data_IF_682898551218
#
_entry.id   IF_682898551218
#
_cell.length_a   1.000
_cell.length_b   1.000
_cell.length_c   1.000
_cell.angle_alpha   90.00
_cell.angle_beta   90.00
_cell.angle_gamma   90.00
#
_symmetry.space_group_name_H-M   'P 1'
#
loop_
_entity.id
_entity.type
_entity.pdbx_description
1 polymer ?
#
# COMPACT_ATOMS: atom_id res chain seq x y z
N UNK A 1 -9.69 24.73 8.94
CA UNK A 1 -8.91 23.83 9.14
C UNK A 1 -7.71 25.20 9.10
N UNK A 2 -7.04 25.63 9.72
CA UNK A 2 -5.90 26.48 9.46
C UNK A 2 -4.36 26.02 8.97
N UNK A 3 -3.58 24.93 9.28
CA UNK A 3 -2.83 24.05 8.69
C UNK A 3 -2.77 22.73 9.15
N UNK A 4 -2.68 21.84 8.32
CA UNK A 4 -2.30 20.58 7.73
C UNK A 4 -1.36 19.76 7.50
N UNK A 5 -0.75 19.03 8.12
CA UNK A 5 0.52 18.59 7.80
C UNK A 5 0.68 16.93 7.77
N UNK A 6 0.84 16.69 6.53
CA UNK A 6 1.00 15.15 5.78
C UNK A 6 2.21 14.70 6.16
N UNK A 7 2.77 13.80 6.95
CA UNK A 7 4.42 13.23 7.40
C UNK A 7 4.60 11.67 6.46
N UNK A 8 5.10 11.50 6.19
CA UNK A 8 5.55 10.27 5.47
C UNK A 8 6.81 9.95 5.58
N UNK A 9 6.96 8.42 5.76
CA UNK A 9 8.34 8.03 5.04
C UNK A 9 8.29 7.24 3.50
N UNK A 10 9.28 7.77 2.72
CA UNK A 10 10.03 6.94 1.68
C UNK A 10 10.90 5.44 1.81
N UNK A 11 9.77 4.84 2.74
CA UNK A 11 10.52 3.74 3.25
C UNK A 11 9.54 2.44 1.78
N UNK A 12 9.76 2.61 1.21
CA UNK A 12 9.11 1.76 -0.24
C UNK A 12 7.73 3.72 -0.58
N UNK A 13 6.70 2.77 -1.62
CA UNK A 13 5.86 3.56 -2.33
C UNK A 13 5.01 4.05 -1.22
N UNK A 14 4.36 3.14 -1.16
CA UNK A 14 3.33 2.94 -0.42
C UNK A 14 2.53 4.00 0.61
N UNK A 15 3.25 3.97 1.50
CA UNK A 15 3.11 5.06 2.64
C UNK A 15 3.42 6.59 2.05
N UNK A 16 4.46 7.17 1.45
CA UNK A 16 4.46 8.40 0.65
C UNK A 16 2.64 8.33 -0.45
N UNK A 17 2.46 7.50 -1.51
CA UNK A 17 0.83 7.26 -2.22
C UNK A 17 -0.10 7.65 -0.72
N UNK A 18 -0.24 6.73 0.09
CA UNK A 18 -1.70 6.90 0.97
C UNK A 18 -1.45 8.79 1.39
N UNK A 19 -0.07 8.96 1.45
CA UNK A 19 -0.04 10.68 2.21
C UNK A 19 -0.48 11.55 0.97
N UNK A 20 0.10 11.24 -0.42
CA UNK A 20 -0.82 11.83 -1.64
C UNK A 20 -2.38 11.59 -1.84
N UNK A 21 -2.45 10.51 -1.56
CA UNK A 21 -4.21 10.27 -1.37
C UNK A 21 -4.71 11.38 -0.71
N UNK A 22 -4.47 11.31 0.54
CA UNK A 22 -4.86 12.56 1.74
C UNK A 22 -5.22 13.57 1.16
N UNK A 23 -4.31 14.18 0.72
CA UNK A 23 -3.88 15.31 0.35
C UNK A 23 -4.49 15.85 -1.21
N UNK A 24 -4.85 14.93 -1.92
CA UNK A 24 -5.48 15.09 -2.95
C UNK A 24 -7.23 15.23 -2.51
N UNK A 25 -7.58 14.10 -1.72
CA UNK A 25 -8.93 14.57 -1.07
C UNK A 25 -9.30 16.09 -0.38
N UNK A 26 -7.76 16.48 0.32
CA UNK A 26 -7.95 17.79 1.01
C UNK A 26 -8.71 18.67 -0.07
N UNK A 27 -8.01 18.55 -1.13
CA UNK A 27 -7.87 19.68 -2.22
C UNK A 27 -9.27 19.46 -2.72
N UNK A 28 -9.84 18.28 -3.27
CA UNK A 28 -10.93 18.15 -3.61
C UNK A 28 -12.58 18.40 -2.93
N UNK A 29 -12.20 18.36 -1.31
CA UNK A 29 -13.15 18.54 -0.18
C UNK A 29 -12.76 20.16 -0.11
N UNK A 30 -12.22 20.63 -0.50
CA UNK A 30 -12.12 22.42 0.16
C UNK A 30 -11.54 22.56 1.46
N UNK A 31 -11.54 21.45 2.31
CA UNK A 31 -11.74 21.50 3.84
C UNK A 31 -10.52 22.38 4.79
N UNK A 32 -9.63 22.77 3.90
CA UNK A 32 -8.82 23.70 4.45
C UNK A 32 -7.34 24.53 3.73
N UNK A 33 -7.21 25.43 3.41
CA UNK A 33 -6.72 26.87 2.86
C UNK A 33 -4.94 25.95 2.46
N UNK A 34 -4.35 25.06 3.26
CA UNK A 34 -2.94 24.59 3.90
C UNK A 34 -3.13 23.44 4.38
N UNK A 35 -2.44 22.57 2.83
CA UNK A 35 -2.38 20.85 3.02
C UNK A 35 -0.58 21.05 2.69
N UNK A 36 0.04 20.60 3.87
CA UNK A 36 1.32 20.70 2.94
C UNK A 36 1.53 18.67 3.70
N UNK A 37 2.48 18.03 1.98
CA UNK A 37 3.18 16.92 2.80
C UNK A 37 3.99 16.89 2.71
N UNK A 38 5.22 16.14 3.41
CA UNK A 38 6.12 15.79 3.85
C UNK A 38 6.75 14.60 4.09
N UNK A 39 8.42 14.46 3.04
CA UNK A 39 8.48 13.16 3.70
C UNK A 39 9.99 13.33 4.74
N UNK A 40 9.36 12.79 5.83
CA UNK A 40 10.34 12.89 6.65
C UNK A 40 11.78 12.86 6.70
N UNK A 41 11.85 11.61 5.88
CA UNK A 41 13.62 11.15 5.59
C UNK A 41 13.93 12.62 5.00
N UNK A 42 13.29 13.34 4.24
CA UNK A 42 14.16 14.37 3.27
C UNK A 42 14.25 15.57 4.96
N UNK A 43 14.13 15.58 5.63
CA UNK A 43 14.51 16.24 6.89
C UNK A 43 15.16 15.10 7.86
N UNK A 44 15.55 14.13 7.36
CA UNK A 44 16.82 13.46 8.62
C UNK A 44 18.04 13.53 7.76
N UNK A 45 19.01 13.12 8.75
CA UNK A 45 20.49 13.36 8.53
C UNK A 45 20.49 12.32 7.03
N UNK A 46 21.71 12.83 6.10
CA UNK A 46 21.59 12.16 4.89
C UNK A 46 22.18 10.65 4.80
N UNK A 47 23.03 10.16 6.03
CA UNK A 47 23.67 9.34 6.01
C UNK A 47 22.68 8.47 7.00
N UNK A 48 22.02 8.98 8.12
CA UNK A 48 20.65 7.93 8.43
C UNK A 48 19.54 7.83 7.13
N UNK A 49 19.40 8.72 6.35
CA UNK A 49 18.46 8.16 5.44
C UNK A 49 18.77 7.33 4.50
N UNK A 50 20.09 7.17 4.23
CA UNK A 50 20.86 5.84 3.04
C UNK A 50 20.74 4.59 3.91
N UNK A 51 21.24 4.80 5.51
CA UNK A 51 21.39 3.44 6.07
C UNK A 51 19.92 2.89 6.64
N UNK A 52 18.92 4.16 6.57
CA UNK A 52 17.68 3.13 7.22
C UNK A 52 16.96 2.76 5.82
N UNK A 53 16.61 3.77 4.97
CA UNK A 53 16.17 3.04 3.84
C UNK A 53 17.29 1.73 3.30
N UNK A 54 18.40 1.88 2.94
CA UNK A 54 19.01 0.59 2.44
C UNK A 54 19.19 -0.82 3.53
N UNK A 55 19.12 -0.40 4.91
CA UNK A 55 19.33 -1.45 5.86
C UNK A 55 17.79 -2.12 5.75
N UNK A 56 16.65 -1.40 5.32
CA UNK A 56 15.12 -2.15 5.12
C UNK A 56 15.70 -2.73 4.00
N UNK A 57 16.02 -2.37 2.43
CA UNK A 57 15.76 -2.92 1.24
C UNK A 57 16.24 -3.81 1.36
N UNK A 58 17.88 -4.07 2.02
CA UNK A 58 18.69 -5.19 2.47
C UNK A 58 18.45 -6.05 2.55
N UNK A 59 18.09 -6.08 3.96
CA UNK A 59 17.20 -6.99 4.99
C UNK A 59 15.95 -7.87 4.75
N UNK A 60 15.19 -7.06 3.72
CA UNK A 60 13.56 -7.76 3.21
C UNK A 60 14.20 -8.50 1.69
N UNK A 61 15.18 -7.56 1.15
CA UNK A 61 15.86 -8.62 0.18
C UNK A 61 16.93 -9.67 0.09
N UNK A 62 17.48 -9.89 0.81
CA UNK A 62 18.80 -10.67 1.30
C UNK A 62 18.45 -11.50 2.62
N UNK A 63 17.65 -11.40 3.40
CA UNK A 63 17.63 -11.95 4.94
C UNK A 63 16.06 -11.61 5.10
N UNK A 64 14.92 -12.26 4.28
CA UNK A 64 13.64 -12.25 4.65
C UNK A 64 12.76 -12.82 5.88
N UNK A 65 13.10 -14.15 6.15
CA UNK A 65 13.34 -15.05 6.73
C UNK A 65 13.49 -14.26 8.30
N UNK A 66 14.81 -13.72 7.82
CA UNK A 66 15.45 -12.96 9.28
C UNK A 66 14.49 -11.79 10.32
N UNK A 67 13.99 -10.78 8.65
CA UNK A 67 13.12 -9.58 9.07
C UNK A 67 11.51 -9.78 9.33
N UNK A 68 11.20 -11.11 8.61
CA UNK A 68 9.75 -11.80 9.17
C UNK A 68 10.06 -12.27 11.33
N UNK A 69 11.12 -12.85 11.59
CA UNK A 69 10.92 -13.28 12.61
C UNK A 69 11.60 -11.73 13.54
N UNK A 70 12.10 -10.91 13.31
CA UNK A 70 12.14 -9.12 13.75
C UNK A 70 10.97 -8.51 13.86
N UNK A 71 10.27 -8.85 13.19
CA UNK A 71 8.81 -8.42 12.97
C UNK A 71 7.89 -9.03 13.72
N UNK A 72 8.06 -10.28 14.13
CA UNK A 72 7.10 -11.16 15.15
C UNK A 72 8.07 -10.77 16.32
N UNK A 73 8.97 -11.04 16.94
CA UNK A 73 9.34 -10.63 17.87
C UNK A 73 9.38 -8.97 18.51
N UNK A 74 9.18 -8.26 17.79
CA UNK A 74 8.86 -6.90 18.07
C UNK A 74 7.67 -6.51 18.35
N UNK A 75 6.37 -7.48 17.58
CA UNK A 75 4.68 -7.36 18.59
C UNK A 75 5.25 -8.50 19.81
N UNK A 76 5.60 -9.02 19.98
CA UNK A 76 6.02 -9.98 21.52
C UNK A 76 6.47 -8.51 22.13
N UNK A 77 7.50 -8.29 21.94
CA UNK A 77 8.13 -7.16 22.78
C UNK A 77 7.69 -5.60 23.65
N UNK A 78 6.74 -5.66 23.01
CA UNK A 78 6.08 -3.87 22.55
C UNK A 78 6.07 -3.55 24.01
N UNK A 79 5.50 -4.17 25.15
CA UNK A 79 5.43 -3.82 26.45
C UNK A 79 7.06 -3.07 27.23
N UNK A 80 7.87 -2.87 26.75
CA UNK A 80 9.17 -2.81 27.18
C UNK A 80 10.17 -1.59 26.19
N UNK A 81 9.48 -1.16 25.43
CA UNK A 81 10.80 -0.57 24.34
C UNK A 81 10.13 0.94 24.38
N UNK A 82 10.72 1.67 25.54
CA UNK A 82 10.93 3.16 25.48
C UNK A 82 11.91 3.61 24.86
N UNK A 83 13.48 2.89 24.44
CA UNK A 83 14.91 3.46 24.11
C UNK A 83 15.21 3.75 22.73
N UNK A 84 13.85 3.64 21.61
CA UNK A 84 13.42 4.31 20.21
C UNK A 84 13.93 5.27 19.55
N UNK A 85 13.03 5.73 20.65
CA UNK A 85 12.87 7.61 20.24
C UNK A 85 13.84 7.94 20.00
N UNK A 86 15.11 8.25 20.78
CA UNK A 86 16.18 8.60 21.14
C UNK A 86 17.13 8.71 19.93
N UNK A 87 17.27 7.81 19.27
CA UNK A 87 18.03 7.72 18.05
C UNK A 87 17.55 8.19 16.80
N UNK A 88 15.84 8.28 16.60
CA UNK A 88 15.66 8.66 15.32
C UNK A 88 15.33 10.11 15.97
N UNK A 89 15.28 10.55 17.12
CA UNK A 89 14.87 11.92 17.17
C UNK A 89 16.63 12.74 17.01
N UNK A 90 17.90 12.03 17.63
CA UNK A 90 19.07 12.64 17.04
C UNK A 90 19.74 13.18 15.71
N UNK A 91 18.59 12.01 14.78
CA UNK A 91 18.87 11.72 13.48
C UNK A 91 17.50 13.04 12.44
N UNK A 92 16.70 13.24 13.04
CA UNK A 92 15.43 14.03 12.61
C UNK A 92 14.99 15.39 13.15
N UNK A 93 16.50 15.92 13.49
CA UNK A 93 16.16 17.81 14.42
C UNK A 93 16.01 18.76 13.41
N UNK A 94 16.29 18.35 12.08
CA UNK A 94 15.87 19.32 10.71
C UNK A 94 13.96 19.21 11.02
N UNK A 95 13.12 17.76 11.17
CA UNK A 95 11.89 17.67 11.42
C UNK A 95 11.50 18.42 12.50
N UNK A 96 11.92 18.09 13.33
CA UNK A 96 11.52 18.76 14.84
C UNK A 96 11.25 19.83 14.76
N UNK A 97 12.45 20.74 14.18
CA UNK A 97 12.67 21.96 14.06
C UNK A 97 11.45 21.95 12.99
N UNK A 98 11.35 22.35 12.03
CA UNK A 98 10.09 22.33 11.15
C UNK A 98 8.42 22.16 11.80
N UNK A 99 8.11 20.94 12.88
CA UNK A 99 7.15 20.95 13.66
C UNK A 99 7.01 22.25 14.45
N UNK A 100 7.83 22.27 14.98
CA UNK A 100 8.37 23.31 16.25
C UNK A 100 7.95 24.56 16.13
N UNK A 101 8.65 25.06 14.73
CA UNK A 101 7.68 26.26 13.66
C UNK A 101 6.61 26.85 13.15
N UNK A 102 6.29 25.37 12.43
CA UNK A 102 4.73 25.39 11.75
C UNK A 102 3.46 25.27 12.61
N UNK A 103 3.90 24.47 13.82
CA UNK A 103 2.78 24.33 15.00
C UNK A 103 1.34 23.91 14.48
N UNK A 104 1.73 22.49 13.17
CA UNK A 104 0.01 22.83 12.68
C UNK A 104 -0.61 21.88 13.79
N UNK A 105 -2.07 22.61 13.56
CA UNK A 105 -3.06 22.50 14.47
C UNK A 105 -3.36 20.77 14.08
N UNK A 106 -3.44 20.13 13.07
CA UNK A 106 -3.29 19.00 12.75
C UNK A 106 -2.00 18.18 12.12
N UNK A 107 -1.68 17.01 12.61
CA UNK A 107 -0.49 16.10 12.15
C UNK A 107 -1.36 14.63 11.39
N UNK A 108 -1.57 14.31 10.13
CA UNK A 108 -1.88 13.01 9.72
C UNK A 108 -0.07 12.16 9.77
N UNK A 109 -0.12 11.10 10.00
CA UNK A 109 1.00 10.41 10.09
C UNK A 109 0.66 9.33 8.98
N UNK A 110 1.39 9.05 8.20
CA UNK A 110 1.15 7.42 7.10
C UNK A 110 2.23 6.63 7.57
N UNK A 111 3.35 7.03 8.35
CA UNK A 111 4.46 6.32 8.64
C UNK A 111 4.78 6.07 9.84
N UNK A 112 4.75 5.46 10.96
CA UNK A 112 5.54 4.87 12.81
C UNK A 112 6.38 6.14 12.67
N UNK A 113 7.35 6.54 12.00
CA UNK A 113 8.34 7.04 12.33
C UNK A 113 8.54 8.66 12.84
N UNK A 114 7.74 9.26 11.50
CA UNK A 114 7.49 10.73 12.07
C UNK A 114 6.19 10.58 13.23
N UNK A 115 5.27 9.85 13.21
CA UNK A 115 3.66 9.45 14.49
C UNK A 115 4.67 9.75 15.71
N UNK A 116 5.71 8.64 16.20
CA UNK A 116 6.42 8.66 17.41
C UNK A 116 7.53 9.66 17.87
N UNK A 117 7.52 10.56 16.43
CA UNK A 117 8.45 12.00 17.14
C UNK A 117 7.48 12.73 17.29
N UNK A 118 6.15 12.97 16.94
CA UNK A 118 4.98 13.80 17.39
C UNK A 118 5.00 13.26 18.98
N UNK A 119 4.38 11.82 18.46
CA UNK A 119 4.06 11.74 20.14
C UNK A 119 5.48 12.35 21.29
N UNK A 120 6.22 12.13 20.58
CA UNK A 120 7.48 12.95 22.14
C UNK A 120 7.15 14.05 22.24
N UNK A 121 6.94 15.09 21.01
CA UNK A 121 6.99 16.69 21.04
C UNK A 121 5.63 17.00 21.90
N UNK A 122 4.72 15.89 21.70
CA UNK A 122 2.99 16.04 22.13
C UNK A 122 3.58 16.08 24.06
N UNK A 123 4.60 15.40 24.14
CA UNK A 123 4.28 14.67 25.43
C UNK A 123 5.18 15.50 26.12
N UNK A 124 6.18 15.86 25.53
CA UNK A 124 7.27 17.37 25.64
C UNK A 124 6.54 18.68 25.95
N UNK A 125 5.05 19.02 25.86
CA UNK A 125 4.34 19.95 25.49
C UNK A 125 5.26 21.13 24.58
N UNK A 126 6.00 20.47 23.72
CA UNK A 126 6.72 21.18 22.31
C UNK A 126 6.06 21.80 21.07
N UNK A 127 5.24 20.91 20.89
CA UNK A 127 4.01 20.60 20.11
C UNK A 127 2.31 20.54 20.39
N UNK A 128 1.80 21.57 19.74
CA UNK A 128 0.25 21.29 20.06
C UNK A 128 -0.57 21.02 18.92
N UNK A 129 -0.55 20.16 18.62
CA UNK A 129 -1.54 19.18 17.44
C UNK A 129 -2.05 18.22 17.77
N UNK A 130 -3.48 18.04 17.13
CA UNK A 130 -4.01 16.80 17.07
C UNK A 130 -3.47 15.86 15.69
N UNK A 131 -2.92 14.50 16.60
CA UNK A 131 -2.65 13.85 15.79
C UNK A 131 -3.17 12.95 15.06
N UNK A 132 -3.06 12.07 14.00
CA UNK A 132 -3.72 11.47 13.27
C UNK A 132 -2.73 10.33 12.88
N UNK A 133 -3.07 9.04 12.83
CA UNK A 133 -2.32 8.25 12.38
C UNK A 133 -2.96 7.17 11.26
N UNK A 134 -2.34 6.99 10.23
CA UNK A 134 -3.42 6.55 8.86
C UNK A 134 -2.47 4.90 9.05
N UNK A 135 -2.68 4.00 9.22
CA UNK A 135 -2.27 2.39 9.08
C UNK A 135 -2.27 2.05 7.66
N UNK A 136 -1.02 1.81 6.95
CA UNK A 136 -1.09 1.37 5.34
C UNK A 136 -0.89 -0.17 5.34
N UNK A 137 -1.11 -0.47 6.47
CA UNK A 137 -1.33 -2.34 6.06
C UNK A 137 -2.77 -2.54 6.43
N UNK A 138 -2.88 -4.00 6.06
CA UNK A 138 -4.58 -4.73 6.85
C UNK A 138 -4.39 -5.11 8.16
N UNK A 139 -3.10 -5.74 8.69
CA UNK A 139 -3.17 -5.92 9.91
C UNK A 139 -2.24 -4.28 10.41
N UNK A 140 -2.23 -4.52 12.13
CA UNK A 140 -1.81 -3.39 13.03
C UNK A 140 -0.66 -4.04 13.58
N UNK A 141 0.50 -3.42 13.31
CA UNK A 141 1.74 -3.88 14.22
C UNK A 141 2.54 -2.98 15.52
N UNK A 142 2.86 -3.33 16.19
CA UNK A 142 3.16 -2.63 17.62
C UNK A 142 3.68 -1.34 17.59
N UNK A 143 4.50 -0.97 16.09
CA UNK A 143 4.96 -0.23 16.00
C UNK A 143 4.46 0.89 15.66
N UNK A 144 3.12 1.31 15.36
CA UNK A 144 2.16 2.02 14.74
C UNK A 144 1.90 2.77 16.13
N UNK A 145 1.64 2.10 17.62
CA UNK A 145 1.27 2.54 18.46
C UNK A 145 2.58 3.85 19.43
N UNK A 146 1.72 4.99 19.44
CA UNK A 146 1.85 6.27 20.21
C UNK A 146 1.39 6.40 21.43
N UNK A 147 2.68 6.94 22.26
CA UNK A 147 1.96 6.89 23.91
C UNK A 147 0.77 8.62 24.24
N UNK A 148 1.34 9.42 23.30
CA UNK A 148 0.18 10.22 22.87
C UNK A 148 -1.33 10.00 22.73
N UNK A 149 -2.32 11.01 23.04
CA UNK A 149 -3.77 10.94 22.27
C UNK A 149 -2.95 10.84 20.94
N UNK A 150 -3.55 10.01 20.28
CA UNK A 150 -3.84 9.99 18.73
C UNK A 150 -5.24 9.27 17.95
N UNK A 151 -5.67 9.85 16.84
CA UNK A 151 -6.94 9.06 16.61
C UNK A 151 -6.22 7.90 15.33
N UNK A 152 -6.56 6.78 15.47
CA UNK A 152 -6.09 5.91 14.56
C UNK A 152 -7.40 5.83 13.39
N UNK A 153 -6.50 5.65 12.16
CA UNK A 153 -7.36 5.47 10.64
C UNK A 153 -6.70 4.00 10.65
N UNK A 154 -7.61 2.79 10.10
CA UNK A 154 -7.31 1.70 10.12
C UNK A 154 -7.85 1.10 9.06
N UNK A 155 -7.48 -0.11 7.89
CA UNK A 155 -8.18 -0.62 6.90
C UNK A 155 -9.25 -1.33 7.38
N UNK A 156 -9.56 -2.62 8.54
CA UNK A 156 -10.42 -3.50 8.10
C UNK A 156 -10.61 -3.54 10.37
N UNK A 157 -11.82 -3.98 10.41
CA UNK A 157 -12.58 -4.37 11.59
C UNK A 157 -11.25 -5.21 12.45
N UNK A 158 -10.50 -6.24 12.01
CA UNK A 158 -9.82 -6.59 13.00
C UNK A 158 -8.59 -5.94 13.46
N UNK A 159 -8.08 -5.07 12.43
CA UNK A 159 -7.06 -3.89 12.95
C UNK A 159 -7.45 -3.01 14.01
N UNK A 160 -8.72 -2.97 14.15
CA UNK A 160 -9.44 -2.17 15.22
C UNK A 160 -9.77 -3.01 16.68
N UNK A 161 -10.21 -4.27 16.41
CA UNK A 161 -9.80 -4.83 17.40
C UNK A 161 -8.94 -4.45 18.20
N UNK A 162 -7.90 -5.12 17.26
CA UNK A 162 -6.04 -5.56 17.85
C UNK A 162 -6.04 -4.38 18.80
N UNK A 163 -6.01 -3.13 17.70
CA UNK A 163 -5.68 -1.54 18.47
C UNK A 163 -6.77 -1.28 20.14
N UNK A 164 -7.98 -1.91 19.67
CA UNK A 164 -8.72 -1.84 21.43
C UNK A 164 -8.01 -3.18 22.61
N UNK A 165 -7.73 -4.19 21.92
CA UNK A 165 -6.92 -5.13 22.72
C UNK A 165 -5.73 -4.42 23.22
N UNK A 166 -5.35 -3.40 22.10
CA UNK A 166 -3.94 -2.52 23.21
C UNK A 166 -3.73 -1.71 24.02
N UNK A 167 -5.49 -1.38 23.87
CA UNK A 167 -5.88 -0.11 25.23
C UNK A 167 -6.15 1.15 24.40
N UNK A 168 -6.27 1.17 23.13
CA UNK A 168 -6.79 2.25 22.54
C UNK A 168 -7.87 2.31 22.68
N UNK A 169 -8.93 3.63 22.83
CA UNK A 169 -10.05 3.74 23.11
C UNK A 169 -10.72 3.37 21.59
N UNK A 170 -12.15 2.75 21.80
CA UNK A 170 -12.98 2.83 20.31
C UNK A 170 -13.10 4.00 19.70
N UNK A 171 -13.61 4.61 20.52
CA UNK A 171 -13.82 6.41 20.35
C UNK A 171 -12.49 7.32 19.43
N UNK A 172 -11.35 6.70 19.60
CA UNK A 172 -9.76 7.01 18.90
C UNK A 172 -9.87 6.37 17.48
N UNK A 173 -10.52 5.06 16.92
CA UNK A 173 -10.45 4.85 16.22
C UNK A 173 -11.24 4.82 15.09
N UNK A 174 -11.18 4.99 13.98
CA UNK A 174 -12.40 4.92 12.49
C UNK A 174 -11.65 3.43 11.49
N UNK A 175 -12.81 2.86 11.19
CA UNK A 175 -12.11 1.73 9.75
C UNK A 175 -12.63 2.75 8.81
N UNK A 176 -11.41 2.94 8.01
CA UNK A 176 -11.56 3.80 6.91
C UNK A 176 -11.44 3.43 5.17
N UNK A 177 -10.38 2.23 5.45
CA UNK A 177 -9.20 1.31 4.73
C UNK A 177 -8.39 2.32 4.51
N UNK A 178 -7.49 1.51 3.78
CA UNK A 178 -6.14 1.79 3.19
C UNK A 178 -6.48 3.73 2.46
N UNK A 179 -6.30 4.86 2.16
CA UNK A 179 -6.40 5.36 1.43
C UNK A 179 -5.74 5.40 0.11
N UNK A 180 -5.97 4.95 -0.69
CA UNK A 180 -5.42 5.02 -2.33
C UNK A 180 -6.32 6.63 -3.28
N UNK A 181 -5.41 6.79 -4.27
CA UNK A 181 -5.78 7.85 -5.02
C UNK A 181 -7.40 8.04 -5.40
N UNK A 182 -8.07 8.99 -5.16
CA UNK A 182 -9.29 9.48 -5.40
C UNK A 182 -9.93 8.78 -6.99
N UNK A 183 -8.68 8.88 -7.53
CA UNK A 183 -9.33 8.09 -9.03
C UNK A 183 -9.55 7.02 -9.22
N UNK A 184 -9.33 5.97 -8.06
CA UNK A 184 -9.41 4.66 -8.36
C UNK A 184 -11.29 4.86 -7.50
N UNK A 185 -11.69 5.37 -6.61
CA UNK A 185 -13.24 5.40 -7.18
C UNK A 185 -14.05 5.76 -8.05
N UNK A 186 -13.40 6.84 -9.18
CA UNK A 186 -14.41 6.60 -10.12
C UNK A 186 -14.41 5.60 -10.89
N UNK A 187 -16.08 5.05 -11.64
CA UNK A 187 -15.86 4.02 -12.32
C UNK A 187 -15.41 3.56 -13.35
N UNK A 188 -15.07 2.93 -13.90
CA UNK A 188 -14.36 2.64 -15.27
C UNK A 188 -14.72 1.85 -15.96
N UNK A 189 -15.40 1.57 -17.32
CA UNK A 189 -15.94 0.15 -17.56
C UNK A 189 -14.47 -0.41 -18.52
N UNK A 190 -14.13 -1.54 -17.99
CA UNK A 190 -13.59 -2.72 -18.66
C UNK A 190 -13.14 -2.54 -20.16
N UNK A 191 -13.98 -2.69 -20.63
CA UNK A 191 -13.94 -2.80 -22.47
C UNK A 191 -13.23 -0.89 -23.29
N UNK A 192 -13.86 0.00 -22.14
CA UNK A 192 -13.47 1.35 -22.58
C UNK A 192 -11.80 1.13 -22.55
N UNK A 193 -11.17 0.77 -21.00
CA UNK A 193 -10.03 0.83 -20.92
C UNK A 193 -9.19 -0.12 -21.86
N UNK A 194 -9.50 -1.50 -21.74
CA UNK A 194 -9.29 -2.33 -23.12
C UNK A 194 -8.58 -1.86 -24.53
N UNK A 195 -10.07 -0.83 -25.18
CA UNK A 195 -9.31 -0.32 -26.34
C UNK A 195 -8.40 0.59 -26.25
N UNK A 196 -8.66 2.24 -24.84
CA UNK A 196 -7.65 2.83 -24.60
C UNK A 196 -6.27 2.57 -24.78
N UNK A 197 -6.15 1.40 -24.08
CA UNK A 197 -4.71 0.68 -24.06
C UNK A 197 -4.52 0.00 -24.82
N UNK A 198 -4.99 -0.55 -25.60
CA UNK A 198 -4.74 -1.11 -27.40
C UNK A 198 -4.45 -2.73 -26.75
N UNK A 199 -5.44 -3.02 -25.59
CA UNK A 199 -5.93 -4.38 -24.78
C UNK A 199 -6.51 -5.11 -26.00
N UNK A 200 -6.35 -6.76 -25.96
CA UNK A 200 -7.26 -7.69 -25.76
C UNK A 200 -8.50 -7.47 -25.60
N UNK A 201 -9.68 -7.63 -25.91
CA UNK A 201 -11.23 -7.59 -25.75
C UNK A 201 -11.66 -9.37 -25.49
N UNK A 202 -10.66 -10.24 -26.42
CA UNK A 202 -11.31 -11.53 -26.04
C UNK A 202 -10.37 -12.77 -25.55
N UNK A 203 -9.80 -12.00 -24.53
CA UNK A 203 -8.18 -12.60 -23.58
C UNK A 203 -9.03 -12.04 -22.26
N UNK A 204 -7.78 -13.15 -21.63
CA UNK A 204 -8.11 -12.50 -20.02
C UNK A 204 -7.18 -11.29 -19.99
N UNK A 205 -7.44 -10.17 -19.18
CA UNK A 205 -5.82 -9.47 -18.95
C UNK A 205 -5.38 -9.50 -17.58
N UNK A 206 -4.37 -9.54 -17.35
CA UNK A 206 -3.41 -9.66 -16.21
C UNK A 206 -2.74 -8.82 -15.79
N UNK A 207 -2.58 -8.11 -14.96
CA UNK A 207 -2.34 -7.06 -14.65
C UNK A 207 -0.77 -6.91 -13.76
N UNK A 208 0.42 -7.09 -13.62
CA UNK A 208 1.78 -7.12 -13.16
C UNK A 208 2.03 -5.70 -12.18
N UNK A 209 2.37 -5.31 -11.23
CA UNK A 209 3.09 -3.88 -10.69
C UNK A 209 4.67 -4.60 -10.96
N UNK A 210 5.52 -5.00 -11.49
CA UNK A 210 6.51 -5.35 -11.97
C UNK A 210 7.84 -4.27 -11.00
N UNK A 211 7.11 -3.12 -10.94
CA UNK A 211 8.26 -2.29 -9.78
C UNK A 211 8.48 -2.59 -8.66
N UNK A 212 7.54 -3.30 -7.99
CA UNK A 212 7.48 -3.78 -6.40
C UNK A 212 8.49 -5.38 -6.55
N UNK A 213 8.47 -5.65 -7.64
CA UNK A 213 9.46 -7.12 -7.55
C UNK A 213 11.45 -6.78 -7.83
N UNK A 214 12.25 -7.75 -6.91
CA UNK A 214 13.30 -7.90 -7.55
C UNK A 214 13.37 -8.09 -8.77
N UNK A 215 14.76 -7.45 -8.97
CA UNK A 215 15.25 -7.99 -10.62
C UNK A 215 14.50 -9.34 -10.97
N UNK A 216 15.22 -10.49 -10.62
CA UNK A 216 14.94 -11.65 -10.82
C UNK A 216 13.71 -12.48 -10.77
N UNK A 217 13.22 -11.90 -10.23
CA UNK A 217 11.87 -12.45 -9.74
C UNK A 217 10.84 -12.17 -10.43
N UNK A 218 10.62 -11.14 -11.70
CA UNK A 218 9.81 -10.74 -12.58
C UNK A 218 9.44 -12.00 -13.36
N UNK A 219 10.76 -11.99 -14.00
CA UNK A 219 10.95 -13.14 -14.93
C UNK A 219 10.45 -14.56 -14.39
N UNK A 220 10.52 -15.21 -13.20
CA UNK A 220 10.06 -16.01 -13.11
C UNK A 220 8.55 -15.95 -12.73
N UNK A 221 8.03 -14.89 -12.59
CA UNK A 221 6.31 -14.73 -12.71
C UNK A 221 6.27 -14.67 -13.81
N UNK A 222 6.57 -14.05 -14.82
CA UNK A 222 6.15 -13.94 -16.38
C UNK A 222 6.82 -15.16 -17.30
N UNK A 223 7.46 -15.61 -17.25
CA UNK A 223 8.04 -17.13 -17.87
C UNK A 223 7.13 -18.27 -17.23
N UNK A 224 6.48 -18.11 -15.61
CA UNK A 224 5.24 -19.03 -15.17
C UNK A 224 3.80 -18.81 -15.94
N UNK A 225 3.58 -17.00 -16.43
CA UNK A 225 2.38 -16.56 -16.86
C UNK A 225 1.88 -16.96 -18.58
N UNK A 226 3.34 -16.93 -18.62
CA UNK A 226 3.65 -17.26 -20.56
C UNK A 226 3.19 -19.21 -20.72
N UNK A 227 2.93 -19.81 -19.70
CA UNK A 227 2.17 -21.00 -19.56
C UNK A 227 0.88 -21.05 -19.45
N UNK A 228 0.47 -20.27 -19.74
CA UNK A 228 -1.44 -20.39 -19.23
C UNK A 228 -2.06 -21.23 -20.53
N UNK A 229 -2.67 -21.86 -20.52
CA UNK A 229 -3.74 -22.62 -21.43
C UNK A 229 -5.15 -21.49 -21.98
N UNK A 230 -4.90 -20.46 -21.29
CA UNK A 230 -6.31 -19.92 -21.58
C UNK A 230 -5.93 -18.55 -22.54
N UNK A 231 -6.46 -18.10 -23.78
CA UNK A 231 -6.27 -16.91 -23.92
C UNK A 231 -5.93 -15.55 -23.09
N UNK A 232 -4.68 -15.25 -22.89
CA UNK A 232 -4.15 -13.93 -21.80
C UNK A 232 -3.31 -12.82 -22.61
N UNK A 233 -3.38 -12.20 -21.74
CA UNK A 233 -2.46 -10.75 -22.44
C UNK A 233 -2.28 -10.32 -21.04
N UNK A 234 -0.83 -10.07 -20.88
CA UNK A 234 -0.25 -9.64 -19.55
C UNK A 234 0.45 -8.41 -19.97
N UNK A 235 0.12 -7.72 -18.67
CA UNK A 235 0.34 -6.43 -18.75
C UNK A 235 1.67 -5.79 -17.53
N UNK A 236 2.90 -6.23 -18.01
CA UNK A 236 3.59 -5.71 -17.11
C UNK A 236 4.13 -4.25 -16.69
N UNK A 237 3.68 -3.40 -15.70
CA UNK A 237 3.91 -1.96 -15.27
C UNK A 237 5.32 -2.14 -14.73
N UNK A 238 6.26 -1.75 -15.43
CA UNK A 238 7.94 -1.74 -14.63
C UNK A 238 7.74 0.00 -13.99
N UNK A 239 7.03 0.68 -14.10
CA UNK A 239 7.68 2.05 -13.68
C UNK A 239 8.58 2.63 -13.79
N UNK A 240 9.18 3.08 -12.84
CA UNK A 240 10.84 4.30 -13.16
C UNK A 240 12.02 2.91 -13.82
N UNK A 241 11.74 2.12 -13.86
CA UNK A 241 13.44 1.21 -13.99
C UNK A 241 12.97 0.62 -16.10
N UNK A 242 14.07 1.51 -16.64
CA UNK A 242 13.99 1.24 -17.88
C UNK A 242 14.65 -0.06 -18.17
N UNK A 243 15.55 -0.65 -17.84
CA UNK A 243 15.92 -1.47 -17.48
C UNK A 243 15.18 -2.90 -17.72
N UNK A 244 14.09 -3.22 -16.16
CA UNK A 244 13.65 -3.85 -16.17
C UNK A 244 12.50 -3.99 -17.43
N UNK A 245 11.80 -2.68 -18.03
CA UNK A 245 10.71 -2.48 -19.30
C UNK A 245 11.89 -2.93 -20.20
N UNK A 246 12.86 -3.06 -21.08
CA UNK A 246 13.80 -3.32 -22.29
C UNK A 246 13.90 -4.81 -21.49
N UNK A 247 14.03 -5.46 -20.78
CA UNK A 247 13.71 -6.68 -20.42
C UNK A 247 12.66 -7.71 -20.66
N UNK A 248 11.35 -6.82 -20.02
CA UNK A 248 10.18 -7.21 -20.32
C UNK A 248 10.08 -7.10 -21.76
N UNK A 249 10.17 -6.14 -22.66
CA UNK A 249 10.19 -5.42 -24.19
C UNK A 249 10.40 -6.88 -25.27
N UNK A 250 12.09 -7.16 -24.60
CA UNK A 250 12.98 -8.17 -25.41
C UNK A 250 12.13 -10.13 -25.16
N UNK A 251 11.15 -9.90 -23.91
CA UNK A 251 10.69 -11.09 -23.38
C UNK A 251 9.20 -11.17 -24.57
N UNK A 252 8.82 -10.08 -24.23
CA UNK A 252 7.64 -9.98 -25.27
C UNK A 252 7.46 -10.18 -26.76
N UNK A 253 9.00 -9.87 -27.07
CA UNK A 253 9.69 -9.97 -28.89
C UNK A 253 10.15 -11.30 -28.88
N UNK A 254 9.94 -11.93 -28.07
CA UNK A 254 10.66 -14.01 -28.00
C UNK A 254 9.07 -14.86 -28.00
N UNK A 255 8.01 -14.19 -27.49
CA UNK A 255 7.27 -14.75 -27.71
C UNK A 255 6.44 -15.34 -29.08
N UNK A 256 6.34 -16.42 -28.96
CA UNK A 256 5.56 -17.35 -30.66
C UNK A 256 4.42 -16.63 -31.06
N UNK A 257 4.23 -15.51 -32.26
CA UNK A 257 3.29 -15.34 -32.31
C UNK A 257 2.18 -16.19 -32.86
N UNK A 258 2.21 -17.90 -32.37
CA UNK A 258 0.73 -18.29 -32.70
C UNK A 258 0.79 -18.32 -31.22
N UNK A 259 1.33 -18.42 -30.19
CA UNK A 259 1.03 -18.35 -28.78
C UNK A 259 0.05 -17.59 -28.22
N UNK A 260 -0.79 -18.51 -27.51
CA UNK A 260 -2.46 -17.78 -27.09
C UNK A 260 -2.14 -16.90 -25.97
N UNK A 261 -0.59 -16.75 -25.43
CA UNK A 261 -0.59 -15.43 -23.91
C UNK A 261 0.30 -13.91 -24.56
N UNK A 262 -0.34 -13.10 -24.60
CA UNK A 262 0.74 -11.98 -25.33
C UNK A 262 1.28 -11.42 -23.96
N UNK A 263 2.43 -11.01 -23.84
CA UNK A 263 2.54 -9.31 -22.92
C UNK A 263 3.40 -8.39 -23.55
N UNK A 264 2.99 -7.31 -22.59
CA UNK A 264 2.77 -5.99 -22.94
C UNK A 264 3.75 -5.15 -21.66
N UNK A 265 4.86 -4.64 -22.21
CA UNK A 265 5.52 -3.61 -21.03
C UNK A 265 5.07 -2.59 -20.84
N UNK A 266 4.70 -1.73 -20.13
CA UNK A 266 4.56 -0.27 -19.04
C UNK A 266 5.49 0.27 -18.81
N UNK A 267 5.89 1.45 -19.04
CA UNK A 267 6.95 2.20 -18.30
C UNK A 267 6.47 2.77 -17.21
N UNK A 268 6.77 4.14 -16.99
CA UNK A 268 5.93 4.67 -15.72
C UNK A 268 4.94 5.39 -16.17
N UNK A 269 3.71 4.87 -15.55
CA UNK A 269 2.34 5.71 -15.94
C UNK A 269 1.56 5.79 -14.77
N UNK A 270 0.62 7.13 -14.86
CA UNK A 270 -0.28 8.03 -14.31
C UNK A 270 -1.52 7.26 -14.43
N UNK A 271 -1.70 6.24 -15.12
CA UNK A 271 -3.28 5.45 -15.83
C UNK A 271 -3.22 4.13 -15.04
N UNK A 272 -2.65 3.89 -13.86
CA UNK A 272 -3.05 3.23 -13.15
C UNK A 272 -4.17 2.04 -12.65
N UNK A 273 -5.05 3.35 -12.72
CA UNK A 273 -6.68 3.39 -12.28
C UNK A 273 -7.10 2.14 -13.67
N UNK A 274 -7.05 3.14 -14.83
CA UNK A 274 -7.21 1.97 -16.42
C UNK A 274 -6.95 1.32 -16.25
N UNK A 275 -5.41 0.63 -15.86
CA UNK A 275 -4.89 -0.72 -16.17
C UNK A 275 -5.55 -1.52 -15.45
N UNK A 276 -5.51 -0.91 -14.43
CA UNK A 276 -6.54 -1.37 -13.16
C UNK A 276 -8.09 -2.25 -13.73
N UNK A 277 -8.59 -1.22 -13.94
CA UNK A 277 -9.86 -1.31 -14.88
C UNK A 277 -10.40 -2.31 -15.92
N UNK A 278 -8.89 -2.19 -16.83
CA UNK A 278 -9.25 -3.25 -18.08
C UNK A 278 -8.65 -4.43 -17.89
N UNK A 279 -7.96 -4.57 -16.27
CA UNK A 279 -7.66 -6.57 -16.14
C UNK A 279 -8.30 -7.13 -15.65
N UNK A 280 -8.08 -8.46 -15.55
CA UNK A 280 -9.14 -9.61 -15.00
C UNK A 280 -8.08 -9.80 -12.98
N UNK A 281 -7.24 -9.58 -13.62
CA UNK A 281 -6.59 -10.08 -12.45
C UNK A 281 -5.65 -9.04 -12.11
N UNK A 282 -5.09 -8.81 -10.72
CA UNK A 282 -3.61 -8.57 -10.12
C UNK A 282 -2.82 -9.43 -9.95
N UNK A 283 -1.80 -9.03 -10.19
CA UNK A 283 -0.48 -10.31 -9.90
C UNK A 283 0.09 -9.48 -9.14
N UNK A 284 1.03 -9.80 -8.01
CA UNK A 284 1.79 -9.02 -7.34
C UNK A 284 2.27 -9.36 -5.60
N UNK A 285 3.16 -8.69 -5.28
CA UNK A 285 3.30 -8.46 -3.65
C UNK A 285 1.79 -7.92 -2.97
N UNK A 286 1.75 -8.72 -2.00
CA UNK A 286 0.62 -7.99 -1.04
C UNK A 286 1.21 -6.74 -0.54
N UNK A 287 0.97 -5.73 -1.05
CA UNK A 287 1.28 -4.98 -0.16
C UNK A 287 -0.31 -3.99 0.13
N UNK A 288 -0.44 -3.31 0.99
CA UNK A 288 -1.78 -2.68 1.74
C UNK A 288 -2.68 -2.06 0.51
N UNK A 289 -1.89 -0.74 -0.38
CA UNK A 289 -2.21 -0.24 -1.58
C UNK A 289 -2.61 -0.84 -2.89
N UNK A 290 -1.78 -1.40 -3.54
CA UNK A 290 -1.54 -2.24 -4.20
C UNK A 290 -3.03 -3.13 -4.22
N UNK A 291 -3.11 -3.96 -2.89
CA UNK A 291 -4.77 -4.74 -3.13
C UNK A 291 -5.69 -3.91 -3.20
N UNK A 292 -5.61 -2.63 -2.04
CA UNK A 292 -6.79 -1.58 -2.22
C UNK A 292 -7.15 -1.28 -3.48
N UNK A 293 -6.23 -0.87 -4.21
CA UNK A 293 -6.71 -0.31 -5.68
C UNK A 293 -7.54 -1.64 -6.39
N UNK A 294 -6.60 -3.10 -6.50
CA UNK A 294 -7.40 -3.94 -7.25
C UNK A 294 -9.04 -4.43 -6.85
N UNK A 295 -8.91 -3.80 -5.08
CA UNK A 295 -10.33 -4.60 -4.67
C UNK A 295 -11.12 -3.27 -5.28
N UNK A 296 -11.05 -1.94 -5.18
CA UNK A 296 -11.62 -1.18 -5.57
C UNK A 296 -12.14 -0.74 -6.91
N UNK A 297 -11.29 -2.08 -8.05
CA UNK A 297 -12.13 -2.59 -9.04
C UNK A 297 -12.37 -3.45 -9.07
N UNK A 298 -12.59 -4.38 -7.66
CA UNK A 298 -13.33 -5.84 -8.00
C UNK A 298 -12.59 -6.92 -8.47
N UNK A 299 -10.94 -6.60 -8.74
CA UNK A 299 -10.20 -7.45 -9.17
C UNK A 299 -9.66 -8.90 -7.84
N UNK A 300 -9.42 -9.82 -8.44
CA UNK A 300 -8.72 -11.18 -7.42
C UNK A 300 -7.50 -10.81 -7.62
N UNK A 301 -7.05 -11.23 -6.50
CA UNK A 301 -5.83 -10.63 -6.23
C UNK A 301 -4.56 -11.90 -6.37
N UNK A 302 -3.76 -12.13 -7.02
CA UNK A 302 -3.13 -13.50 -7.15
C UNK A 302 -1.59 -12.95 -6.43
N UNK A 303 -1.74 -13.26 -5.38
CA UNK A 303 -0.55 -12.86 -4.35
C UNK A 303 0.88 -13.68 -4.62
N UNK A 304 1.74 -13.19 -4.75
CA UNK A 304 2.84 -13.67 -5.05
C UNK A 304 4.22 -13.19 -4.42
N UNK A 305 5.37 -14.17 -4.13
CA UNK A 305 6.41 -13.64 -3.03
C UNK A 305 6.30 -12.02 -2.61
N UNK A 306 5.20 -12.44 -1.00
CA UNK A 306 4.91 -11.76 0.12
C UNK A 306 6.08 -11.41 0.87
N UNK A 307 6.59 -10.01 1.36
CA UNK A 307 7.07 -10.04 2.68
C UNK A 307 7.21 -11.02 3.60
N UNK A 308 7.61 -11.68 4.12
CA UNK A 308 7.69 -12.47 5.21
C UNK A 308 7.12 -11.62 6.52
N UNK A 309 6.26 -11.65 7.20
CA UNK A 309 5.60 -10.57 8.52
C UNK A 309 4.66 -10.01 8.00
N UNK A 310 4.58 -8.48 7.52
CA UNK A 310 4.29 -7.81 7.15
C UNK A 310 2.84 -7.76 5.99
N UNK A 311 3.69 -8.30 4.96
CA UNK A 311 2.82 -8.79 3.63
C UNK A 311 1.92 -10.25 3.89
N UNK A 312 2.63 -11.05 4.31
CA UNK A 312 1.84 -12.25 4.48
C UNK A 312 1.03 -11.91 5.29
N UNK A 313 0.57 -11.12 6.42
CA UNK A 313 -0.23 -10.80 7.13
C UNK A 313 -1.48 -9.84 6.50
N UNK A 314 -0.80 -9.13 5.17
CA UNK A 314 -1.94 -8.14 4.20
C UNK A 314 -2.89 -9.22 3.27
N UNK A 315 -1.83 -10.33 2.89
CA UNK A 315 -2.73 -11.19 2.39
C UNK A 315 -3.69 -12.30 3.11
N UNK A 316 -3.25 -12.54 3.98
CA UNK A 316 -4.13 -13.51 5.13
C UNK A 316 -5.51 -13.08 5.21
N UNK A 317 -5.89 -11.75 5.07
CA UNK A 317 -6.98 -10.96 4.64
C UNK A 317 -7.88 -11.26 3.94
N UNK A 318 -7.16 -11.01 2.58
CA UNK A 318 -8.03 -11.30 1.42
C UNK A 318 -8.27 -12.67 1.04
N UNK A 319 -7.10 -13.75 1.99
CA UNK A 319 -7.41 -15.12 1.38
C UNK A 319 -8.24 -15.61 2.11
N UNK A 320 -8.77 -15.49 3.63
CA UNK A 320 -9.43 -15.44 4.47
C UNK A 320 -11.16 -15.35 4.20
N UNK A 321 -11.01 -13.81 2.91
CA UNK A 321 -12.45 -13.40 2.88
C UNK A 321 -12.84 -13.44 1.51
N UNK A 322 -11.66 -14.68 0.89
CA UNK A 322 -11.97 -15.23 -0.54
C UNK A 322 -11.92 -14.21 -1.82
N UNK A 323 -11.13 -13.31 -1.38
CA UNK A 323 -10.97 -12.32 -2.51
C UNK A 323 -9.30 -12.77 -3.27
N UNK A 324 -8.45 -13.29 -2.78
CA UNK A 324 -7.17 -13.71 -3.41
C UNK A 324 -7.11 -15.36 -3.00
N UNK A 325 -5.73 -15.65 -4.01
CA UNK A 325 -4.83 -16.56 -4.18
C UNK A 325 -3.86 -16.52 -3.88
N UNK A 326 -3.29 -17.35 -3.13
CA UNK A 326 -1.53 -17.01 -3.42
C UNK A 326 -0.86 -18.46 -3.98
N UNK A 327 -0.09 -17.88 -4.19
CA UNK A 327 1.36 -19.03 -5.10
C UNK A 327 2.71 -18.90 -4.88
N UNK A 328 3.16 -19.81 -3.89
CA UNK A 328 4.09 -20.25 -2.68
C UNK A 328 4.97 -20.61 -3.70
N UNK A 329 4.88 -21.30 -4.87
CA UNK A 329 5.49 -22.15 -5.97
C UNK A 329 5.69 -21.17 -7.56
N UNK A 330 6.78 -20.43 -8.05
CA UNK A 330 6.02 -19.70 -9.00
C UNK A 330 5.95 -20.40 -10.35
N UNK A 331 6.68 -21.49 -10.36
CA UNK A 331 6.53 -22.34 -11.80
C UNK A 331 4.92 -22.97 -12.13
N UNK A 332 4.16 -22.64 -11.32
CA UNK A 332 2.58 -23.55 -11.17
C UNK A 332 1.54 -22.51 -10.91
N UNK A 333 2.06 -21.18 -10.88
CA UNK A 333 1.33 -19.80 -10.95
C UNK A 333 0.13 -19.79 -12.17
N UNK A 334 0.59 -20.23 -13.36
CA UNK A 334 -0.05 -20.69 -14.85
C UNK A 334 -1.02 -21.72 -14.15
N UNK A 335 -1.08 -23.00 -13.78
CA UNK A 335 -1.56 -23.44 -13.33
C UNK A 335 -2.93 -23.37 -12.43
N UNK A 336 -2.33 -22.02 -11.40
CA UNK A 336 -3.75 -22.04 -10.69
C UNK A 336 -4.51 -21.11 -11.50
N UNK A 337 -3.96 -20.22 -12.55
CA UNK A 337 -5.23 -19.48 -12.68
C UNK A 337 -5.67 -20.33 -13.36
N UNK A 338 -5.17 -21.14 -14.23
CA UNK A 338 -6.08 -21.56 -15.39
C UNK A 338 -6.81 -22.16 -14.62
N UNK A 339 -6.82 -23.39 -13.35
CA UNK A 339 -7.51 -23.76 -12.82
C UNK A 339 -8.59 -23.13 -11.73
N UNK A 340 -8.57 -21.23 -11.81
CA UNK A 340 -9.69 -20.84 -11.15
C UNK A 340 -10.32 -20.18 -12.29
N UNK A 341 -9.69 -20.45 -13.74
CA UNK A 341 -10.42 -19.65 -14.86
C UNK A 341 -11.75 -20.71 -15.41
N UNK A 342 -11.42 -22.21 -15.12
CA UNK A 342 -11.64 -23.36 -14.94
C UNK A 342 -13.07 -23.71 -14.24
N UNK A 343 -13.11 -22.49 -13.37
CA UNK A 343 -14.09 -22.67 -11.82
C UNK A 343 -14.98 -20.99 -11.86
N UNK A 344 -15.68 -21.18 -12.76
CA UNK A 344 -16.52 -19.72 -13.21
C UNK A 344 -17.39 -19.11 -11.86
N UNK A 345 -17.66 -20.47 -11.07
CA UNK A 345 -18.80 -19.95 -10.27
C UNK A 345 -17.65 -19.33 -9.13
N UNK A 346 -16.26 -20.09 -8.49
CA UNK A 346 -15.88 -19.62 -7.36
C UNK A 346 -15.29 -18.06 -7.87
N UNK A 347 -14.84 -18.33 -9.86
CA UNK A 347 -14.34 -16.91 -10.00
C UNK A 347 -15.39 -15.62 -9.47
N UNK A 348 -16.53 -15.87 -9.37
CA UNK A 348 -17.96 -14.71 -9.45
C UNK A 348 -17.88 -14.39 -8.36
N UNK A 349 -17.61 -15.61 -6.96
CA UNK A 349 -17.90 -15.06 -5.63
C UNK A 349 -16.47 -14.64 -5.36
N UNK A 350 -15.15 -15.12 -5.98
CA UNK A 350 -13.98 -14.36 -5.26
C UNK A 350 -14.29 -12.78 -6.14
N UNK A 351 -14.58 -12.08 -6.89
CA UNK A 351 -14.80 -10.95 -7.49
C UNK A 351 -16.07 -10.17 -6.45
N UNK A 352 -16.60 -10.88 -6.27
CA UNK A 352 -18.06 -9.98 -5.61
C UNK A 352 -17.40 -9.93 -4.08
N UNK A 353 -16.72 -10.86 -3.43
CA UNK A 353 -16.08 -10.68 -2.64
C UNK A 353 -15.13 -9.26 -2.78
N UNK A 354 -14.20 -9.22 -3.69
CA UNK A 354 -13.35 -8.33 -3.43
C UNK A 354 -14.26 -7.05 -4.02
N UNK A 355 -15.52 -6.61 -4.48
CA UNK A 355 -16.17 -5.73 -4.29
C UNK A 355 -16.81 -5.15 -2.95
N UNK A 356 -16.98 -6.26 -2.03
CA UNK A 356 -17.69 -6.32 -0.54
C UNK A 356 -16.72 -5.22 0.18
N UNK A 357 -15.22 -6.31 -0.08
CA UNK A 357 -13.60 -5.68 0.66
C UNK A 357 -13.44 -3.94 0.08
N UNK A 358 -13.98 -3.88 -0.57
CA UNK A 358 -12.71 -2.75 -1.53
C UNK A 358 -13.71 -1.38 -0.66
N UNK A 359 -12.46 -0.47 -0.63
CA UNK A 359 -13.36 0.87 0.63
C UNK A 359 -12.21 2.21 -0.61
N UNK A 360 -12.88 2.09 -2.15
CA UNK A 360 -12.36 3.47 -2.87
C UNK A 360 -12.33 4.57 -2.20
N UNK A 361 -13.25 4.90 -1.10
CA UNK A 361 -13.53 6.79 -0.80
C UNK A 361 -12.47 6.84 0.26
N UNK A 362 -11.70 5.74 0.65
CA UNK A 362 -10.87 5.99 1.96
C UNK A 362 -10.08 7.17 2.14
N UNK A 363 -9.45 7.77 1.31
CA UNK A 363 -9.11 8.90 1.87
C UNK A 363 -10.03 10.33 1.78
N UNK A 364 -11.36 10.26 1.73
CA UNK A 364 -12.42 11.29 1.81
C UNK A 364 -12.28 10.89 2.86
N UNK A 365 -12.88 9.37 3.64
CA UNK A 365 -13.16 9.22 4.68
C UNK A 365 -12.30 9.69 5.99
N UNK A 366 -10.83 9.48 5.37
CA UNK A 366 -9.96 10.19 6.37
C UNK A 366 -10.25 11.70 6.74
N UNK A 367 -10.43 12.62 5.64
CA UNK A 367 -10.86 13.57 5.47
C UNK A 367 -11.80 14.61 6.26
N UNK A 368 -13.17 13.66 5.53
CA UNK A 368 -14.41 14.00 6.31
C UNK A 368 -13.90 13.79 8.06
N UNK A 369 -13.85 12.48 8.41
CA UNK A 369 -13.24 12.06 10.08
C UNK A 369 -12.84 13.48 10.90
N UNK A 370 -11.54 13.78 9.72
CA UNK A 370 -10.40 14.56 10.30
C UNK A 370 -11.19 15.79 10.58
N UNK A 371 -12.48 16.38 9.94
CA UNK A 371 -13.04 17.35 10.17
C UNK A 371 -14.16 17.85 10.87
N UNK A 372 -14.87 16.32 11.43
CA UNK A 372 -15.63 16.34 12.33
C UNK A 372 -15.02 16.28 13.80
N UNK A 373 -13.23 15.59 14.02
CA UNK A 373 -12.54 16.10 15.13
C UNK A 373 -12.68 17.23 15.41
N UNK A 374 -11.88 17.99 14.56
CA UNK A 374 -11.87 19.76 14.84
C UNK A 374 -13.52 20.40 14.95
N UNK A 375 -14.02 20.00 14.89
CA UNK A 375 -15.69 20.52 14.96
C UNK A 375 -16.22 20.29 16.96
N UNK A 376 -15.08 19.35 17.47
CA UNK A 376 -15.86 19.16 18.86
C UNK A 376 -14.67 20.13 19.90
N UNK A 377 -14.89 21.27 20.78
CA UNK A 377 -13.74 22.01 21.20
C UNK A 377 -13.25 20.55 22.41
N UNK A 378 -12.08 20.78 22.62
CA UNK A 378 -11.57 20.05 23.73
C UNK A 378 -11.69 20.02 25.22
#
# INVERSE_FOLDING_TARGET
MSGVLILSARVGAGHIRAAQAIQKAFAESGATESVQCVDALDYANPLFRRLYTKAYIDMVNTMPALYGFYYDEREKRAKHELLRPAFSRLNTRPLIKLLEEHQPDITVCTHFMPAEIISWLVREKKLATRQAIVVTDFDIHVQWLCPSPAHYFVAIDEARAHLESLGVPPTAITVSGIPIDPVFSQPKESGAMRDKHGLRRDAIVILISAGGFGIGQVDEVLASLLQLRHPAEIVAVCGQNEELKARVDRLAGDVPAASRVTLKAVGYTTAMDEYMAASDFAVGKPGGLTMSEALAYGKVFVVVNPIPGQEERNSDHLLEEGAAIRCNNLPILAYKIDRLLNDLQRLISMRENARRLARPNAAHDVVAKLQLLEAVPG
#
